data_IF_843034558230
#
_entry.id   IF_843034558230
#
_cell.length_a   1.000
_cell.length_b   1.000
_cell.length_c   1.000
_cell.angle_alpha   90.00
_cell.angle_beta   90.00
_cell.angle_gamma   90.00
#
_symmetry.space_group_name_H-M   'P 1'
#
loop_
_entity.id
_entity.type
_entity.pdbx_description
1 polymer ?
#
# COMPACT_ATOMS: atom_id res chain seq x y z
N UNK A 1 7.18 12.21 18.57
CA UNK A 1 6.57 11.99 16.77
C UNK A 1 7.37 12.42 15.66
N UNK A 2 8.04 12.04 15.11
CA UNK A 2 8.59 12.17 13.53
C UNK A 2 7.15 12.74 12.74
N UNK A 3 7.88 13.78 12.50
CA UNK A 3 6.87 14.11 11.25
C UNK A 3 6.96 13.00 9.93
N UNK A 4 5.92 13.28 9.15
CA UNK A 4 6.29 12.20 7.97
C UNK A 4 6.82 12.81 7.00
N UNK A 5 7.93 12.19 5.90
CA UNK A 5 8.64 12.54 5.32
C UNK A 5 7.78 13.15 3.83
N UNK A 6 6.79 12.74 3.67
CA UNK A 6 5.82 12.76 2.80
C UNK A 6 4.44 12.44 3.01
N UNK A 7 3.13 13.40 2.59
CA UNK A 7 2.27 13.50 3.12
C UNK A 7 1.30 13.81 1.40
N UNK A 8 0.72 13.01 1.11
CA UNK A 8 0.05 13.18 0.20
C UNK A 8 -1.93 12.91 0.29
N UNK A 9 -2.44 14.10 -0.38
CA UNK A 9 -3.73 13.99 0.06
C UNK A 9 -4.78 14.17 -1.46
N UNK A 10 -5.96 13.40 -1.27
CA UNK A 10 -6.96 13.13 -2.61
C UNK A 10 -8.55 13.15 -2.16
N UNK A 11 -9.37 14.30 -2.17
CA UNK A 11 -10.62 14.17 -2.15
C UNK A 11 -11.19 13.14 -2.83
N UNK A 12 -12.21 12.41 -2.59
CA UNK A 12 -13.40 11.11 -2.90
C UNK A 12 -14.66 11.69 -2.90
N UNK A 13 -15.31 11.44 -3.52
CA UNK A 13 -16.89 11.22 -3.07
C UNK A 13 -17.30 10.53 -2.23
N UNK A 14 -18.47 10.15 -1.29
CA UNK A 14 -18.46 9.43 -0.54
C UNK A 14 -18.90 8.27 -0.69
N UNK A 15 -19.79 7.82 -1.40
CA UNK A 15 -19.50 6.36 -2.46
C UNK A 15 -18.36 5.51 -2.46
N UNK A 16 -17.73 6.76 -3.10
CA UNK A 16 -16.07 6.34 -4.03
C UNK A 16 -15.50 5.54 -2.55
N UNK A 17 -15.59 6.70 -1.42
CA UNK A 17 -14.39 6.05 0.02
C UNK A 17 -14.95 4.90 0.14
N UNK A 18 -15.89 4.17 0.79
CA UNK A 18 -16.65 3.19 1.39
C UNK A 18 -16.12 1.90 0.19
N UNK A 19 -15.65 2.40 -0.95
CA UNK A 19 -15.26 0.97 -1.82
C UNK A 19 -13.60 0.98 -1.59
N UNK A 20 -13.51 2.70 -1.33
CA UNK A 20 -11.72 2.32 -1.13
C UNK A 20 -11.12 1.70 0.05
N UNK A 21 -11.99 2.00 1.54
CA UNK A 21 -11.99 1.27 2.16
C UNK A 21 -11.83 -0.70 2.33
N UNK A 22 -12.89 -0.42 1.83
CA UNK A 22 -13.20 -2.32 1.74
C UNK A 22 -11.45 -3.27 0.65
N UNK A 23 -11.53 -1.93 -0.47
CA UNK A 23 -10.74 -2.69 -1.36
C UNK A 23 -9.53 -2.80 -1.18
N UNK A 24 -8.95 -1.14 -0.04
CA UNK A 24 -7.70 -1.26 0.81
C UNK A 24 -7.38 -2.49 1.73
N UNK A 25 -9.08 -3.03 2.60
CA UNK A 25 -8.52 -3.86 3.69
C UNK A 25 -8.42 -5.13 3.14
N UNK A 26 -9.02 -5.58 1.39
CA UNK A 26 -9.33 -7.00 1.38
C UNK A 26 -8.05 -6.82 0.14
N UNK A 27 -6.98 -7.86 0.23
CA UNK A 27 -5.94 -8.15 -0.17
C UNK A 27 -6.10 -9.04 -1.76
N UNK A 28 -7.54 -9.46 -1.53
CA UNK A 28 -7.96 -10.11 -2.79
C UNK A 28 -8.56 -9.40 -3.82
N UNK A 29 -8.99 -7.64 -3.74
CA UNK A 29 -8.92 -7.17 -4.70
C UNK A 29 -7.59 -6.03 -4.88
N UNK A 30 -6.62 -5.94 -4.01
CA UNK A 30 -5.25 -5.57 -4.24
C UNK A 30 -4.84 -5.54 -6.01
N UNK A 31 -4.44 -6.79 -6.34
CA UNK A 31 -4.16 -7.13 -7.83
C UNK A 31 -5.15 -6.40 -8.44
N UNK A 32 -6.55 -6.18 -8.42
CA UNK A 32 -7.21 -5.44 -9.28
C UNK A 32 -6.87 -3.55 -9.68
N UNK A 33 -6.72 -3.61 -8.09
CA UNK A 33 -6.39 -1.96 -8.56
C UNK A 33 -5.12 -1.38 -8.43
N UNK A 34 -4.28 -1.92 -7.73
CA UNK A 34 -2.96 -1.99 -7.13
C UNK A 34 -1.89 -2.43 -8.51
N UNK A 35 -1.39 -1.11 -9.50
CA UNK A 35 -1.22 -1.78 -10.84
C UNK A 35 0.45 -2.57 -10.89
N UNK A 36 1.58 -2.23 -9.42
CA UNK A 36 2.34 -2.66 -9.41
C UNK A 36 2.13 -4.57 -8.61
N UNK A 37 0.82 -4.77 -8.08
CA UNK A 37 0.59 -5.99 -7.46
C UNK A 37 0.23 -6.95 -8.73
N UNK A 38 0.85 -7.60 -9.84
CA UNK A 38 0.67 -8.50 -10.01
C UNK A 38 0.37 -9.71 -9.75
N UNK A 39 0.53 -9.91 -8.56
CA UNK A 39 0.18 -11.02 -7.60
C UNK A 39 0.80 -10.96 -6.06
N UNK A 40 -0.06 -11.17 -5.40
CA UNK A 40 -0.32 -11.03 -3.46
C UNK A 40 0.39 -12.42 -3.37
N UNK A 41 0.97 -13.11 -2.73
CA UNK A 41 1.26 -14.28 -1.39
C UNK A 41 1.01 -13.54 -0.33
N UNK A 42 0.22 -14.64 0.63
CA UNK A 42 0.25 -14.49 2.45
C UNK A 42 -0.30 -15.69 2.18
N UNK A 43 -0.62 -15.75 3.67
CA UNK A 43 -0.88 -16.88 4.40
C UNK A 43 -2.43 -16.98 4.81
N UNK A 44 -2.99 -15.75 4.37
CA UNK A 44 -4.50 -15.18 4.90
C UNK A 44 -4.71 -14.89 3.84
N UNK A 45 -5.51 -15.12 2.79
CA UNK A 45 -6.05 -14.39 1.85
C UNK A 45 -7.31 -13.55 2.68
N UNK A 46 -8.04 -12.59 2.03
CA UNK A 46 -9.23 -11.89 1.35
C UNK A 46 -8.78 -10.49 2.73
N UNK A 47 -9.66 -10.33 4.22
CA UNK A 47 -9.67 -9.40 4.62
C UNK A 47 -8.26 -9.47 5.56
N UNK A 48 -7.66 -8.06 5.61
CA UNK A 48 -6.14 -7.97 6.15
C UNK A 48 -6.50 -7.88 8.01
N UNK A 49 -5.41 -8.94 8.36
CA UNK A 49 -5.17 -8.78 9.58
C UNK A 49 -3.69 -8.13 10.10
N UNK A 50 -4.37 -7.78 11.59
CA UNK A 50 -2.84 -7.63 12.23
C UNK A 50 -1.63 -8.01 12.17
N UNK A 51 -0.51 -7.89 12.40
CA UNK A 51 0.62 -8.40 12.10
C UNK A 51 0.78 -8.84 10.62
N UNK A 52 0.22 -9.13 10.20
CA UNK A 52 -0.14 -10.22 9.08
C UNK A 52 0.93 -9.75 7.70
N UNK A 53 1.41 -10.64 7.09
CA UNK A 53 2.54 -10.42 6.18
C UNK A 53 2.33 -10.72 5.15
N UNK A 54 2.91 -10.57 3.74
CA UNK A 54 2.47 -10.80 2.44
C UNK A 54 3.35 -9.86 1.54
N UNK A 55 3.49 -10.71 0.51
CA UNK A 55 4.36 -10.72 -0.60
C UNK A 55 3.85 -9.99 -1.80
N UNK A 56 4.24 -8.67 -2.02
CA UNK A 56 3.26 -8.12 -3.63
C UNK A 56 4.83 -8.77 -4.10
N UNK A 57 4.05 -9.14 -5.47
CA UNK A 57 4.99 -9.49 -6.80
C UNK A 57 4.30 -8.52 -7.62
N UNK A 58 5.98 -8.41 -8.46
CA UNK A 58 5.71 -7.13 -9.70
C UNK A 58 6.66 -8.04 -9.97
N UNK A 59 6.79 -7.67 -12.06
CA UNK A 59 7.63 -8.18 -13.19
C UNK A 59 8.09 -6.65 -13.24
N UNK A 60 9.13 -6.60 -13.34
CA UNK A 60 9.56 -4.80 -14.26
C UNK A 60 10.98 -5.58 -14.77
N UNK A 61 11.27 -5.09 -16.14
CA UNK A 61 12.57 -5.07 -17.21
C UNK A 61 13.12 -6.60 -16.65
N UNK A 62 11.96 -7.49 -17.39
CA UNK A 62 11.90 -9.34 -17.12
C UNK A 62 12.37 -9.82 -15.80
N UNK A 63 12.19 -8.93 -14.64
CA UNK A 63 12.88 -9.33 -13.56
C UNK A 63 11.63 -9.82 -12.27
N UNK A 64 11.57 -10.88 -11.58
CA UNK A 64 10.22 -10.71 -10.73
C UNK A 64 11.04 -10.13 -9.14
N UNK A 65 10.34 -8.70 -8.78
CA UNK A 65 10.40 -8.38 -7.80
C UNK A 65 9.42 -8.64 -6.89
N UNK A 66 9.81 -9.24 -5.33
CA UNK A 66 9.09 -9.67 -4.20
C UNK A 66 9.43 -8.33 -3.50
N UNK A 67 8.07 -7.31 -2.86
CA UNK A 67 8.14 -6.55 -1.65
C UNK A 67 7.15 -7.17 -0.87
N UNK A 68 8.12 -7.13 0.48
CA UNK A 68 7.82 -7.97 1.26
C UNK A 68 6.72 -6.79 2.52
N UNK A 69 5.80 -7.15 2.56
CA UNK A 69 4.80 -5.69 3.75
C UNK A 69 4.67 -6.81 4.99
N UNK A 70 4.52 -5.73 6.26
CA UNK A 70 3.69 -6.69 7.09
C UNK A 70 2.68 -5.24 7.36
N UNK A 71 1.62 -5.95 7.43
CA UNK A 71 0.45 -4.78 8.03
C UNK A 71 0.85 -4.64 10.11
N UNK A 72 1.04 -3.30 9.62
CA UNK A 72 1.04 -2.58 11.58
C UNK A 72 0.56 -2.12 12.25
N UNK A 73 -0.65 -1.76 11.81
CA UNK A 73 -1.56 -1.41 12.47
C UNK A 73 -3.40 -1.22 10.95
N UNK A 74 -4.08 -1.45 11.45
CA UNK A 74 -5.25 -1.36 10.89
C UNK A 74 -6.38 -0.54 11.97
N UNK A 75 -6.93 -0.13 11.88
CA UNK A 75 -8.00 1.11 12.65
C UNK A 75 -9.14 1.26 12.02
N UNK A 76 -10.33 1.36 12.39
CA UNK A 76 -11.71 2.04 11.70
C UNK A 76 -12.58 2.18 13.16
N UNK A 77 -13.47 2.98 12.37
CA UNK A 77 -14.35 3.98 13.24
C UNK A 77 -15.96 4.20 12.64
N UNK A 78 -17.10 4.27 13.38
CA UNK A 78 -17.70 4.83 12.47
C UNK A 78 -17.98 6.43 12.90
N UNK A 79 -17.71 6.68 13.83
CA UNK A 79 -18.44 8.34 14.16
C UNK A 79 -16.50 8.87 14.75
N UNK A 80 -15.96 9.69 13.89
CA UNK A 80 -16.30 9.52 12.45
C UNK A 80 -16.58 8.57 11.60
N UNK A 81 -16.60 7.81 10.32
CA UNK A 81 -16.38 7.24 9.95
C UNK A 81 -14.63 7.24 8.65
N UNK A 82 -14.65 6.16 9.53
CA UNK A 82 -12.56 6.40 8.44
C UNK A 82 -12.20 4.89 8.79
N UNK A 83 -11.19 4.45 8.04
CA UNK A 83 -10.14 3.44 7.56
C UNK A 83 -8.75 4.11 7.56
N UNK A 84 -8.39 3.46 8.53
CA UNK A 84 -6.97 3.80 8.83
C UNK A 84 -6.01 2.33 8.75
N UNK A 85 -4.84 2.15 7.74
CA UNK A 85 -3.86 1.09 7.12
C UNK A 85 -2.31 1.62 7.36
N UNK A 86 -1.56 1.11 8.46
CA UNK A 86 -0.33 0.94 8.15
C UNK A 86 0.74 -0.02 8.47
N UNK A 87 1.39 0.19 6.80
CA UNK A 87 2.29 -0.86 6.41
C UNK A 87 3.79 -0.64 6.61
N UNK A 88 4.54 -1.90 7.29
CA UNK A 88 5.77 -1.53 7.07
C UNK A 88 6.24 -2.36 6.07
N UNK A 89 7.14 -1.60 5.09
CA UNK A 89 7.93 -2.46 4.21
C UNK A 89 9.27 -3.58 5.13
N UNK A 90 9.83 -4.30 4.81
CA UNK A 90 10.28 -5.19 5.78
C UNK A 90 11.30 -5.59 4.57
N UNK A 91 11.31 -5.80 3.31
CA UNK A 91 12.39 -6.50 2.51
C UNK A 91 11.92 -6.02 0.74
N UNK A 92 12.67 -6.67 0.31
CA UNK A 92 12.69 -6.88 -1.17
C UNK A 92 13.80 -8.22 -1.68
N UNK A 93 12.74 -8.87 -2.61
CA UNK A 93 13.59 -9.42 -3.19
C UNK A 93 13.99 -9.35 -4.90
N UNK A 94 14.73 -9.91 -5.70
CA UNK A 94 14.90 -9.58 -6.91
C UNK A 94 15.29 -11.24 -7.10
N UNK A 95 14.62 -12.25 -8.05
CA UNK A 95 14.90 -13.02 -8.82
C UNK A 95 15.09 -14.33 -7.46
N UNK A 96 14.52 -13.95 -6.26
CA UNK A 96 14.30 -14.52 -5.32
C UNK A 96 15.45 -14.33 -4.20
N UNK A 97 16.18 -13.26 -4.54
CA UNK A 97 17.41 -13.00 -4.06
C UNK A 97 17.63 -11.91 -3.14
N UNK A 98 17.76 -11.86 -2.11
CA UNK A 98 17.75 -10.70 -1.03
C UNK A 98 18.23 -9.70 -1.18
N UNK A 99 17.48 -8.19 -2.14
CA UNK A 99 18.41 -7.12 -2.85
C UNK A 99 19.17 -6.34 -1.24
N UNK A 100 20.43 -5.49 -1.89
CA UNK A 100 20.84 -4.52 -1.49
C UNK A 100 19.83 -3.10 -1.87
N UNK A 101 19.23 -3.14 -0.46
CA UNK A 101 18.34 -1.70 -1.29
C UNK A 101 18.63 -0.13 -0.52
N UNK A 102 18.17 0.46 -1.53
CA UNK A 102 18.49 2.03 -1.40
C UNK A 102 17.47 2.55 -0.23
N UNK A 103 16.74 2.33 0.35
CA UNK A 103 15.54 2.41 1.56
C UNK A 103 15.73 0.98 2.62
N UNK A 104 16.18 1.88 3.62
CA UNK A 104 16.45 1.08 5.06
C UNK A 104 15.21 0.11 5.57
N UNK A 105 14.37 1.53 5.61
CA UNK A 105 12.90 1.55 6.40
C UNK A 105 11.77 2.14 5.80
N UNK A 106 10.28 1.90 5.27
CA UNK A 106 9.47 2.49 4.64
C UNK A 106 8.41 2.01 5.36
N UNK A 107 7.60 3.00 5.82
CA UNK A 107 5.96 3.21 6.55
C UNK A 107 5.51 4.22 5.67
N UNK A 108 4.38 3.28 5.41
CA UNK A 108 3.41 3.97 4.67
C UNK A 108 1.72 4.21 5.60
N UNK A 109 1.10 4.87 5.91
CA UNK A 109 -0.16 4.95 6.46
C UNK A 109 -1.14 5.63 5.72
N UNK A 110 -2.35 4.82 5.20
CA UNK A 110 -3.61 5.14 4.33
C UNK A 110 -4.51 5.45 5.27
N UNK A 111 -5.20 6.43 5.48
CA UNK A 111 -6.39 6.95 6.04
C UNK A 111 -7.42 6.91 4.58
N UNK A 112 -8.39 6.53 4.39
CA UNK A 112 -9.55 6.65 4.29
C UNK A 112 -10.51 7.37 5.13
N UNK A 113 -10.93 8.60 4.54
CA UNK A 113 -12.29 9.33 5.41
C UNK A 113 -13.46 9.04 4.50
N UNK A 114 -14.93 8.54 4.95
CA UNK A 114 -15.49 8.32 4.87
C UNK A 114 -17.12 9.50 5.18
N UNK A 115 -16.54 10.75 5.12
CA UNK A 115 -17.69 11.73 5.28
C UNK A 115 -18.21 12.40 4.62
N UNK A 116 -18.69 13.69 4.59
CA UNK A 116 -19.39 14.60 3.25
C UNK A 116 -18.16 15.12 2.84
N UNK A 117 -17.11 15.16 3.15
CA UNK A 117 -15.81 15.48 2.07
C UNK A 117 -14.74 14.87 2.87
N UNK A 118 -15.27 13.93 2.20
CA UNK A 118 -14.40 12.35 1.86
C UNK A 118 -12.91 12.19 1.28
N UNK A 119 -12.28 11.49 1.81
CA UNK A 119 -10.68 11.94 1.31
C UNK A 119 -9.93 10.26 1.48
N UNK A 120 -8.91 10.16 0.58
CA UNK A 120 -7.60 9.57 0.86
C UNK A 120 -6.18 10.11 1.24
N UNK A 121 -5.82 9.63 2.26
CA UNK A 121 -4.67 10.51 2.64
C UNK A 121 -3.77 9.56 2.80
N UNK A 122 -2.17 9.91 2.60
CA UNK A 122 -1.36 8.82 2.01
C UNK A 122 -0.21 9.88 3.22
N UNK A 123 0.49 9.70 4.21
CA UNK A 123 1.31 9.73 5.21
C UNK A 123 2.69 8.23 5.04
N UNK A 124 3.98 8.84 4.31
CA UNK A 124 5.15 8.22 4.62
C UNK A 124 6.20 8.54 5.19
N UNK A 125 7.46 7.62 6.08
CA UNK A 125 7.89 7.66 6.60
C UNK A 125 9.57 6.70 6.09
N UNK A 126 10.89 7.46 5.99
CA UNK A 126 11.73 6.46 5.20
C UNK A 126 13.07 6.94 5.79
N UNK A 127 13.51 5.87 6.23
CA UNK A 127 14.83 5.85 6.31
C UNK A 127 15.91 4.87 4.92
N UNK A 128 16.67 5.96 4.61
CA UNK A 128 17.80 5.91 3.18
C UNK A 128 18.87 5.21 3.59
N UNK A 129 19.11 3.89 3.08
CA UNK A 129 20.44 3.54 3.78
C UNK A 129 21.48 4.03 3.23
N UNK A 130 23.06 3.53 3.80
CA UNK A 130 24.23 4.17 2.97
C UNK A 130 24.46 4.15 1.75
N UNK A 131 23.65 3.26 1.23
CA UNK A 131 23.95 2.86 -0.39
C UNK A 131 23.25 4.11 -1.32
N UNK A 132 21.92 4.41 -0.55
CA UNK A 132 20.59 4.77 -1.21
C UNK A 132 21.42 6.08 -1.16
N UNK A 133 21.83 6.75 -0.08
CA UNK A 133 22.18 8.15 0.15
C UNK A 133 23.74 8.17 -1.19
N UNK A 134 24.55 7.73 -1.05
CA UNK A 134 25.48 7.43 -2.17
C UNK A 134 25.07 7.96 -3.27
N UNK A 135 24.06 7.02 -3.99
CA UNK A 135 23.30 6.92 -5.09
C UNK A 135 22.18 8.19 -5.39
N UNK A 136 21.91 8.34 -4.02
CA UNK A 136 21.25 9.71 -4.35
C UNK A 136 19.81 9.38 -5.17
N UNK A 137 19.61 8.16 -5.13
CA UNK A 137 17.86 7.83 -5.71
C UNK A 137 16.76 7.56 -4.53
N UNK A 138 17.45 6.79 -3.47
CA UNK A 138 16.98 6.07 -2.15
C UNK A 138 15.32 6.98 -1.88
N UNK A 139 15.50 8.29 -1.87
CA UNK A 139 14.06 8.96 -1.67
C UNK A 139 13.21 9.24 -3.15
N UNK A 140 13.84 9.11 -4.19
CA UNK A 140 13.11 9.61 -5.23
C UNK A 140 12.19 8.22 -5.39
N UNK A 141 13.54 7.26 -5.05
CA UNK A 141 12.13 5.92 -5.22
C UNK A 141 11.40 5.42 -4.32
N UNK A 142 11.44 5.91 -2.96
CA UNK A 142 10.55 5.85 -1.74
C UNK A 142 9.23 6.69 -2.08
N UNK A 143 9.76 8.01 -2.59
CA UNK A 143 8.37 9.11 -3.18
C UNK A 143 7.17 8.29 -4.10
N UNK A 144 7.76 8.18 -5.24
CA UNK A 144 7.45 7.32 -6.74
C UNK A 144 6.70 6.13 -6.55
N UNK A 145 7.24 5.26 -5.14
CA UNK A 145 6.31 3.80 -4.59
C UNK A 145 5.31 4.64 -4.00
N UNK A 146 5.35 5.03 -2.84
CA UNK A 146 4.06 5.53 -2.18
C UNK A 146 2.85 6.70 -3.35
N UNK A 147 4.03 7.61 -3.75
CA UNK A 147 2.87 8.30 -5.19
C UNK A 147 2.11 7.35 -6.04
N UNK A 148 2.67 6.74 -6.10
CA UNK A 148 2.30 5.70 -7.42
C UNK A 148 0.99 4.41 -6.58
N UNK A 149 1.36 4.22 -5.49
CA UNK A 149 0.22 3.47 -4.61
C UNK A 149 -1.08 4.45 -3.97
N UNK A 150 -0.80 5.46 -3.79
CA UNK A 150 -1.88 6.46 -3.90
C UNK A 150 -2.62 6.65 -5.13
N UNK A 151 -2.16 7.26 -6.39
CA UNK A 151 -2.78 6.79 -7.44
C UNK A 151 -3.54 5.96 -7.67
N UNK A 152 -3.09 4.60 -7.23
CA UNK A 152 -3.48 3.37 -8.16
C UNK A 152 -4.90 3.13 -7.00
N UNK A 153 -5.20 3.82 -5.46
CA UNK A 153 -6.10 3.29 -4.65
C UNK A 153 -7.04 4.54 -5.45
N UNK A 154 -6.33 5.92 -5.52
CA UNK A 154 -7.50 6.69 -5.76
C UNK A 154 -8.53 6.98 -7.19
N UNK A 155 -7.63 6.15 -8.15
CA UNK A 155 -8.37 6.12 -9.51
C UNK A 155 -8.84 4.48 -9.82
N UNK A 156 -8.43 3.75 -9.15
CA UNK A 156 -8.97 2.63 -9.15
C UNK A 156 -9.36 1.96 -8.26
N UNK A 157 -9.00 2.23 -6.56
CA UNK A 157 -9.42 1.36 -5.49
C UNK A 157 -10.67 1.91 -5.31
N UNK A 158 -11.32 3.18 -5.79
CA UNK A 158 -12.85 3.07 -5.38
C UNK A 158 -13.85 2.54 -6.21
N UNK A 159 -13.11 1.70 -7.25
CA UNK A 159 -14.28 0.66 -8.24
C UNK A 159 -14.62 -0.28 -7.11
N UNK A 160 -15.93 -0.59 -7.53
CA UNK A 160 -16.91 -1.48 -6.57
C UNK A 160 -16.35 -2.92 -7.71
N UNK A 161 -15.06 -3.71 -7.04
CA UNK A 161 -15.02 -4.83 -7.63
C UNK A 161 -16.47 -5.92 -6.86
N UNK A 162 -17.06 -6.64 -7.95
CA UNK A 162 -18.34 -7.82 -7.76
C UNK A 162 -17.15 -8.80 -7.08
N UNK A 163 -17.49 -9.47 -6.09
CA UNK A 163 -16.79 -10.52 -5.71
C UNK A 163 -17.04 -11.76 -6.82
N UNK A 164 -16.37 -11.93 -6.93
CA UNK A 164 -15.88 -13.15 -7.95
C UNK A 164 -16.04 -14.42 -7.05
N UNK A 165 -17.45 -14.65 -6.91
CA UNK A 165 -17.88 -16.09 -6.21
C UNK A 165 -17.06 -17.55 -6.70
N UNK A 166 -16.21 -17.31 -5.73
CA UNK A 166 -15.05 -18.66 -6.06
C UNK A 166 -15.79 -19.92 -5.85
N UNK A 167 -17.10 -20.23 -6.65
CA UNK A 167 -17.57 -21.83 -6.49
C UNK A 167 -18.03 -22.09 -8.15
N UNK A 168 -16.91 -22.64 -8.73
CA UNK A 168 -16.64 -23.33 -9.88
C UNK A 168 -15.21 -24.48 -9.25
#
# INVERSE_FOLDING_TARGET
MSTPDLVIRKQLLIDQSSNASFNLLNLNCWPLWNKFANRILSEHQGQLQQLQRFDLHRIMAQQLIEDLWQVSMIRSSAEPCFTELRLTWVGQRINGRTSALAIQRLVVEITVLETENGGVEISAWWEISKLGRLLRFGRRLAKAIVSQLFDDLVNHGTIEYQQVNENE
#
